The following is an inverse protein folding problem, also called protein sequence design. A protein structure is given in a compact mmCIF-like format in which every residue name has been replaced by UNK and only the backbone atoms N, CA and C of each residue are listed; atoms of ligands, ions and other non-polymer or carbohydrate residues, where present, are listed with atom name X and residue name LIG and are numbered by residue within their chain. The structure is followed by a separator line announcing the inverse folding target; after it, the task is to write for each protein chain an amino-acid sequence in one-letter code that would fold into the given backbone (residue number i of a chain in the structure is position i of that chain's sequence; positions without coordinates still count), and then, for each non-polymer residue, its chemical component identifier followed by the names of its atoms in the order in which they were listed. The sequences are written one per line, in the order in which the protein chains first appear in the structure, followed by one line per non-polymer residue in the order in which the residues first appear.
data_IF_520611149732
#
_entry.id   IF_520611149732
#
_cell.length_a   1.000
_cell.length_b   1.000
_cell.length_c   1.000
_cell.angle_alpha   90.00
_cell.angle_beta   90.00
_cell.angle_gamma   90.00
#
_symmetry.space_group_name_H-M   'P 1'
#
loop_
_entity.id
_entity.type
_entity.pdbx_description
1 polymer ?
#
# COMPACT_ATOMS: atom_id res chain seq x y z
N UNK A 1 -39.20 -37.90 -15.56
CA UNK A 1 -40.37 -38.92 -15.05
C UNK A 1 -40.19 -39.91 -13.87
N UNK A 2 -40.61 -39.74 -12.80
CA UNK A 2 -40.79 -40.36 -11.68
C UNK A 2 -40.38 -39.18 -10.34
N UNK A 3 -41.01 -38.43 -9.90
CA UNK A 3 -41.73 -38.05 -9.11
C UNK A 3 -40.87 -39.25 -7.36
N UNK A 4 -41.06 -38.00 -6.58
CA UNK A 4 -41.26 -38.34 -5.56
C UNK A 4 -41.88 -37.00 -4.55
N UNK A 5 -42.93 -36.93 -3.61
CA UNK A 5 -43.04 -35.41 -3.28
C UNK A 5 -43.83 -35.79 -1.66
N UNK A 6 -43.49 -35.41 -0.42
CA UNK A 6 -43.90 -34.40 0.35
C UNK A 6 -43.62 -33.06 0.60
N UNK A 7 -44.59 -32.16 1.43
CA UNK A 7 -45.99 -32.09 1.93
C UNK A 7 -45.99 -31.89 3.31
N UNK A 8 -46.76 -30.73 3.69
CA UNK A 8 -47.61 -29.93 4.50
C UNK A 8 -46.40 -29.74 6.22
N UNK A 9 -46.64 -28.81 6.95
CA UNK A 9 -47.82 -28.19 6.96
C UNK A 9 -47.02 -26.72 7.90
N UNK A 10 -47.38 -25.21 7.75
CA UNK A 10 -47.30 -24.03 8.63
C UNK A 10 -47.94 -23.77 9.51
N UNK A 11 -47.76 -23.73 10.75
CA UNK A 11 -49.12 -23.83 12.18
C UNK A 11 -48.90 -22.08 12.50
N UNK A 12 -49.87 -21.95 12.46
CA UNK A 12 -49.74 -20.64 13.28
C UNK A 12 -49.80 -20.63 14.36
N UNK A 13 -49.40 -19.64 15.79
CA UNK A 13 -49.83 -19.58 16.93
C UNK A 13 -49.97 -18.57 16.98
N UNK A 14 -51.06 -18.44 17.84
CA UNK A 14 -51.86 -17.15 18.29
C UNK A 14 -52.51 -18.00 19.35
N UNK A 15 -52.16 -17.81 20.81
CA UNK A 15 -52.71 -18.22 22.04
C UNK A 15 -52.83 -16.93 23.12
N UNK A 16 -53.41 -16.76 23.86
CA UNK A 16 -54.09 -15.58 24.97
C UNK A 16 -53.20 -16.63 26.26
N UNK A 17 -53.71 -15.55 27.17
CA UNK A 17 -53.20 -15.69 28.53
C UNK A 17 -54.16 -17.04 29.23
N UNK A 18 -53.33 -18.11 29.97
CA UNK A 18 -54.17 -18.21 31.55
C UNK A 18 -53.01 -19.21 32.19
N UNK A 19 -52.96 -18.49 33.92
CA UNK A 19 -53.18 -18.77 34.78
C UNK A 19 -51.58 -20.19 35.05
N UNK A 20 -51.58 -19.81 36.47
CA UNK A 20 -50.51 -21.34 37.30
C UNK A 20 -49.30 -21.29 37.25
N UNK A 21 -48.63 -21.12 38.00
CA UNK A 21 -46.76 -21.30 37.68
C UNK A 21 -46.18 -22.55 39.26
N UNK A 22 -45.16 -23.01 38.52
CA UNK A 22 -44.30 -23.71 39.46
C UNK A 22 -42.64 -23.62 38.91
N UNK A 23 -41.97 -23.59 39.23
CA UNK A 23 -40.71 -23.73 39.44
C UNK A 23 -39.96 -25.14 38.16
N UNK A 24 -39.16 -24.66 37.07
CA UNK A 24 -38.56 -25.81 36.72
C UNK A 24 -38.07 -25.59 35.45
N UNK A 25 -36.56 -25.34 35.38
CA UNK A 25 -35.63 -25.65 34.55
C UNK A 25 -36.03 -25.34 32.52
N UNK A 26 -36.03 -24.32 31.97
CA UNK A 26 -36.00 -24.44 30.53
C UNK A 26 -34.75 -24.98 30.29
N UNK A 27 -34.65 -26.01 29.75
CA UNK A 27 -33.69 -26.56 28.76
C UNK A 27 -33.56 -26.42 27.83
N UNK A 28 -32.74 -25.46 27.02
CA UNK A 28 -32.48 -25.08 25.84
C UNK A 28 -32.05 -25.52 24.85
N UNK A 29 -32.93 -26.56 23.87
CA UNK A 29 -32.46 -27.12 22.65
C UNK A 29 -31.60 -26.12 21.96
N UNK A 30 -30.86 -25.68 22.05
CA UNK A 30 -29.83 -25.11 20.82
C UNK A 30 -29.91 -25.52 19.62
N UNK A 31 -30.11 -24.96 18.81
CA UNK A 31 -30.83 -25.12 17.79
C UNK A 31 -29.63 -25.37 16.41
N UNK A 32 -28.43 -26.28 16.63
CA UNK A 32 -27.69 -26.40 15.67
C UNK A 32 -27.91 -26.22 14.19
N UNK A 33 -28.03 -24.72 13.81
CA UNK A 33 -28.08 -24.58 12.52
C UNK A 33 -26.97 -24.89 12.00
N UNK A 34 -26.99 -25.98 10.87
CA UNK A 34 -26.12 -26.56 9.74
C UNK A 34 -25.22 -25.83 9.20
N UNK A 35 -24.14 -25.59 9.64
CA UNK A 35 -22.93 -24.67 8.86
C UNK A 35 -22.86 -25.29 7.51
N UNK A 36 -23.16 -24.05 6.29
CA UNK A 36 -23.20 -24.06 4.93
C UNK A 36 -22.07 -24.22 4.52
N UNK A 37 -20.72 -24.87 4.80
CA UNK A 37 -19.54 -25.03 4.21
C UNK A 37 -18.97 -26.01 3.27
N UNK A 38 -20.34 -25.57 2.44
CA UNK A 38 -20.10 -26.26 0.93
C UNK A 38 -20.23 -25.26 -0.25
N UNK A 39 -20.25 -23.92 0.24
CA UNK A 39 -20.22 -22.48 -0.55
C UNK A 39 -19.23 -23.20 -1.11
N UNK A 40 -19.62 -22.71 -2.85
CA UNK A 40 -18.63 -22.55 -3.63
C UNK A 40 -17.52 -21.10 -3.75
N UNK A 41 -16.35 -21.24 -2.66
CA UNK A 41 -15.95 -19.77 -3.00
C UNK A 41 -15.83 -19.53 -4.43
N UNK A 42 -15.70 -18.12 -4.95
CA UNK A 42 -16.01 -17.76 -6.60
C UNK A 42 -15.10 -17.11 -6.19
N UNK A 43 -13.42 -16.64 -6.79
CA UNK A 43 -12.41 -15.49 -6.53
C UNK A 43 -12.26 -15.13 -7.91
N UNK A 44 -12.90 -13.97 -8.58
CA UNK A 44 -12.55 -12.62 -9.85
C UNK A 44 -11.20 -12.39 -9.55
N UNK A 45 -10.22 -12.10 -10.19
CA UNK A 45 -8.77 -11.58 -10.77
C UNK A 45 -9.15 -10.30 -11.68
N UNK A 46 -8.14 -8.94 -11.39
CA UNK A 46 -8.23 -7.80 -12.11
C UNK A 46 -6.85 -7.81 -12.44
N UNK A 47 -6.53 -7.37 -13.13
CA UNK A 47 -5.31 -6.47 -13.31
C UNK A 47 -4.98 -5.65 -12.32
N UNK A 48 -3.57 -5.18 -11.57
CA UNK A 48 -3.40 -4.17 -10.56
C UNK A 48 -2.94 -2.73 -11.63
N UNK A 49 -2.23 -2.39 -10.92
CA UNK A 49 -1.45 -0.85 -11.57
C UNK A 49 -0.28 -1.18 -12.51
N UNK A 50 0.34 -2.02 -12.11
CA UNK A 50 1.56 -3.07 -12.94
C UNK A 50 0.77 -4.07 -12.99
N UNK A 51 2.39 -4.65 -14.82
CA UNK A 51 1.84 -5.96 -14.83
C UNK A 51 2.87 -7.10 -14.32
N UNK A 52 2.98 -6.63 -12.75
CA UNK A 52 3.69 -8.00 -11.77
C UNK A 52 2.54 -7.87 -10.70
N UNK A 53 1.43 -7.22 -10.60
CA UNK A 53 0.09 -7.01 -9.53
C UNK A 53 -0.79 -7.85 -10.65
N UNK A 54 -2.10 -8.65 -9.47
CA UNK A 54 -2.55 -9.04 -9.77
C UNK A 54 -3.86 -8.81 -8.76
N UNK A 55 -4.69 -7.81 -8.59
CA UNK A 55 -6.06 -8.64 -7.47
C UNK A 55 -6.94 -9.30 -7.50
N UNK A 56 -7.32 -10.01 -6.26
CA UNK A 56 -8.28 -11.04 -6.03
C UNK A 56 -9.14 -10.56 -5.28
N UNK A 57 -10.48 -11.20 -6.10
CA UNK A 57 -11.89 -10.82 -5.30
C UNK A 57 -12.47 -11.95 -4.48
N UNK A 58 -12.30 -12.03 -3.09
CA UNK A 58 -12.99 -13.86 -3.02
C UNK A 58 -14.40 -13.20 -2.79
N UNK A 59 -15.40 -12.45 -2.69
CA UNK A 59 -16.81 -12.52 -2.83
C UNK A 59 -17.06 -12.55 -1.47
N UNK A 60 -16.18 -12.30 -0.58
CA UNK A 60 -15.91 -12.11 1.07
C UNK A 60 -15.28 -11.19 1.35
N UNK A 61 -16.02 -10.47 2.85
CA UNK A 61 -14.87 -9.48 3.09
C UNK A 61 -13.49 -9.82 3.58
N UNK A 62 -12.73 -9.09 3.42
CA UNK A 62 -10.78 -9.30 3.59
C UNK A 62 -10.92 -8.90 4.82
N UNK A 63 -10.59 -7.58 4.43
CA UNK A 63 -10.06 -6.76 5.84
C UNK A 63 -10.68 -4.98 5.92
N UNK A 64 -12.19 -5.16 6.36
CA UNK A 64 -12.86 -4.18 6.09
C UNK A 64 -12.20 -2.52 6.65
N UNK A 65 -10.98 -3.11 7.59
CA UNK A 65 -10.03 -1.49 8.07
C UNK A 65 -9.53 -1.41 7.07
N UNK A 66 -9.14 -1.58 5.85
CA UNK A 66 -7.65 -1.58 5.00
C UNK A 66 -7.57 -0.30 3.94
N UNK A 67 -6.76 -0.09 3.32
CA UNK A 67 -6.08 -1.15 2.96
C UNK A 67 -4.83 -1.35 4.33
N UNK A 68 -4.54 -2.22 4.09
CA UNK A 68 -3.12 -3.00 5.03
C UNK A 68 -1.63 -3.48 4.22
N UNK A 69 -1.01 -3.40 3.87
CA UNK A 69 0.09 -3.43 3.46
C UNK A 69 1.19 -4.34 4.04
N UNK A 70 0.91 -5.17 4.26
CA UNK A 70 1.66 -6.80 4.84
C UNK A 70 3.28 -7.02 4.61
N UNK A 71 4.02 -6.67 5.49
CA UNK A 71 5.81 -7.30 4.71
C UNK A 71 5.69 -9.13 5.07
N UNK A 72 6.67 -9.43 4.57
CA UNK A 72 7.04 -10.67 4.86
C UNK A 72 7.30 -11.02 6.27
N UNK A 73 7.71 -10.04 6.81
CA UNK A 73 8.68 -9.99 8.16
C UNK A 73 7.55 -10.11 9.47
N UNK A 74 6.67 -9.34 9.13
CA UNK A 74 5.26 -9.06 9.84
C UNK A 74 4.01 -10.25 9.54
N UNK A 75 3.99 -10.73 8.45
CA UNK A 75 2.96 -11.63 8.20
C UNK A 75 2.28 -12.50 9.06
N UNK A 76 3.40 -13.18 9.96
CA UNK A 76 2.94 -14.26 10.98
C UNK A 76 2.68 -13.45 12.32
N UNK A 77 2.45 -12.49 12.38
CA UNK A 77 1.97 -11.38 13.40
C UNK A 77 0.40 -10.86 13.14
N UNK A 78 0.77 -10.43 11.65
CA UNK A 78 -0.36 -9.35 11.00
C UNK A 78 -1.74 -10.22 10.21
N UNK A 79 -1.52 -11.02 9.95
CA UNK A 79 -2.36 -11.98 8.81
C UNK A 79 -1.95 -12.99 8.53
N UNK A 80 -2.62 -13.97 8.82
CA UNK A 80 -2.59 -15.75 8.90
C UNK A 80 -2.90 -16.05 7.13
N UNK A 81 -3.54 -14.74 6.51
CA UNK A 81 -3.85 -15.00 4.99
C UNK A 81 -2.54 -14.75 4.42
N UNK A 82 -1.94 -13.29 4.75
CA UNK A 82 -0.62 -13.38 3.86
C UNK A 82 0.50 -13.96 4.69
N UNK A 83 0.52 -14.59 5.72
CA UNK A 83 1.79 -15.54 5.85
C UNK A 83 0.83 -17.00 5.13
N UNK A 84 0.04 -17.25 4.94
CA UNK A 84 -0.06 -18.27 3.74
C UNK A 84 -0.12 -17.89 2.47
N UNK A 85 -0.05 -16.69 1.99
CA UNK A 85 -0.03 -15.96 0.82
C UNK A 85 1.54 -15.77 0.45
N UNK A 86 2.33 -15.91 1.42
CA UNK A 86 4.17 -15.53 1.51
C UNK A 86 4.97 -17.14 1.30
N UNK A 87 3.76 -17.97 1.55
CA UNK A 87 4.69 -19.43 1.68
C UNK A 87 4.79 -19.59 -0.35
N UNK A 88 4.13 -19.06 -1.03
CA UNK A 88 3.72 -19.73 -2.64
C UNK A 88 5.65 -18.48 -2.97
N UNK A 89 5.91 -19.51 -3.80
CA UNK A 89 7.52 -18.71 -4.18
C UNK A 89 6.99 -17.89 -5.62
N UNK A 90 7.88 -16.91 -5.21
CA UNK A 90 7.38 -15.38 -6.27
C UNK A 90 6.81 -14.28 -5.98
N UNK A 91 5.75 -14.79 -4.40
CA UNK A 91 5.01 -13.56 -4.36
C UNK A 91 5.80 -12.90 -3.47
N UNK A 92 5.69 -11.46 -3.85
CA UNK A 92 6.99 -10.58 -3.21
C UNK A 92 6.02 -9.32 -2.27
N UNK A 93 4.78 -9.22 -2.64
CA UNK A 93 4.04 -8.28 -1.55
C UNK A 93 2.93 -8.78 -1.74
N UNK A 94 2.40 -8.48 -0.55
CA UNK A 94 0.24 -8.55 -0.28
C UNK A 94 0.08 -7.24 0.21
N UNK A 95 -1.29 -7.09 -0.09
CA UNK A 95 -2.42 -6.03 0.34
C UNK A 95 -3.24 -6.38 0.40
N UNK A 96 -4.05 -6.17 1.89
CA UNK A 96 -6.00 -6.86 1.60
C UNK A 96 -6.48 -5.26 2.49
N UNK A 97 -7.36 -5.01 1.43
CA UNK A 97 -8.63 -4.32 1.22
C UNK A 97 -10.03 -4.77 1.63
N UNK A 98 -10.58 -4.00 2.09
CA UNK A 98 -12.36 -4.48 2.19
C UNK A 98 -12.55 -5.41 2.03
N UNK A 99 -12.64 -6.08 0.25
CA UNK A 99 -13.24 -6.44 -0.58
C UNK A 99 -11.67 -7.35 -1.68
N UNK A 100 -10.62 -7.06 -1.46
CA UNK A 100 -9.82 -8.04 -2.43
C UNK A 100 -8.26 -7.89 -1.63
N UNK A 101 -7.62 -8.47 -2.24
CA UNK A 101 -6.34 -9.37 -2.01
C UNK A 101 -5.52 -8.70 -3.33
N UNK A 102 -4.67 -7.92 -2.68
CA UNK A 102 -3.68 -7.58 -4.06
C UNK A 102 -2.19 -7.90 -4.05
N UNK A 103 -1.91 -8.62 -4.84
CA UNK A 103 -0.53 -9.45 -4.90
C UNK A 103 0.13 -9.12 -5.59
N UNK A 104 1.66 -8.50 -5.53
CA UNK A 104 2.61 -8.38 -6.41
C UNK A 104 3.73 -9.57 -6.63
N UNK A 105 3.75 -10.00 -7.56
CA UNK A 105 4.71 -11.26 -7.92
C UNK A 105 6.37 -10.69 -8.29
N UNK A 106 7.11 -11.12 -8.01
CA UNK A 106 8.49 -11.05 -8.27
C UNK A 106 8.40 -11.55 -9.89
N UNK A 107 9.77 -10.94 -10.62
CA UNK A 107 9.63 -11.16 -12.02
C UNK A 107 9.88 -12.30 -12.54
N UNK A 108 10.54 -13.43 -11.83
CA UNK A 108 10.45 -14.86 -11.85
C UNK A 108 9.82 -15.52 -12.11
N UNK A 109 8.48 -15.38 -11.85
CA UNK A 109 7.54 -16.44 -11.76
C UNK A 109 6.38 -15.73 -13.39
N UNK A 110 5.49 -16.36 -13.91
CA UNK A 110 4.31 -16.11 -14.72
C UNK A 110 2.92 -15.83 -13.99
N UNK A 111 2.29 -15.46 -14.07
CA UNK A 111 1.16 -15.01 -13.73
C UNK A 111 -0.26 -16.32 -13.84
N UNK A 112 0.22 -16.73 -14.86
CA UNK A 112 -0.47 -18.38 -14.95
C UNK A 112 -0.34 -19.44 -14.38
N UNK A 113 0.70 -19.95 -13.76
CA UNK A 113 0.74 -20.67 -12.36
C UNK A 113 0.91 -19.84 -11.41
N UNK A 114 1.45 -19.05 -11.03
CA UNK A 114 1.29 -18.62 -9.55
C UNK A 114 0.22 -18.06 -9.45
N UNK A 115 -0.86 -18.24 -10.09
CA UNK A 115 -2.58 -17.16 -9.92
C UNK A 115 -3.15 -18.77 -9.05
N UNK A 116 -2.90 -19.94 -9.80
CA UNK A 116 -3.56 -21.16 -9.46
C UNK A 116 -2.99 -21.63 -7.81
N UNK A 117 -2.07 -21.43 -7.48
CA UNK A 117 -1.06 -21.42 -6.08
C UNK A 117 -1.94 -20.54 -5.33
N UNK A 118 -1.86 -19.35 -5.54
CA UNK A 118 -2.42 -18.29 -5.27
C UNK A 118 -4.19 -18.26 -4.41
N UNK A 119 -5.05 -19.03 -5.65
CA UNK A 119 -5.90 -19.53 -5.50
C UNK A 119 -6.46 -20.77 -4.68
N UNK A 120 -5.49 -21.43 -4.35
CA UNK A 120 -5.65 -22.97 -3.59
C UNK A 120 -5.12 -22.14 -1.97
N UNK A 121 -4.50 -21.50 -1.97
CA UNK A 121 -4.09 -20.77 -0.37
C UNK A 121 -5.20 -19.86 -0.06
N UNK A 122 -5.69 -18.74 -1.08
CA UNK A 122 -6.94 -18.24 -0.84
C UNK A 122 -8.08 -19.37 -0.12
N UNK A 123 -8.53 -20.09 -0.76
CA UNK A 123 -9.40 -20.89 -0.53
C UNK A 123 -8.93 -21.79 0.74
N UNK A 124 -7.93 -22.07 0.57
CA UNK A 124 -7.58 -22.94 2.23
C UNK A 124 -7.97 -22.45 3.02
N UNK A 125 -7.87 -20.81 3.03
CA UNK A 125 -7.45 -19.93 4.36
C UNK A 125 -8.95 -19.56 4.80
N UNK A 126 -9.48 -19.49 3.60
CA UNK A 126 -11.37 -19.12 4.28
C UNK A 126 -12.02 -20.31 4.43
N UNK A 127 -11.49 -21.82 4.43
CA UNK A 127 -12.44 -22.33 4.74
C UNK A 127 -11.87 -23.27 6.18
N UNK A 128 -10.44 -22.89 6.38
CA UNK A 128 -9.99 -22.89 7.51
C UNK A 128 -10.91 -22.39 9.12
N UNK A 129 -10.91 -21.16 8.41
CA UNK A 129 -12.22 -20.20 9.53
C UNK A 129 -11.07 -19.04 10.39
N UNK A 130 -10.15 -19.10 9.98
CA UNK A 130 -9.39 -18.56 10.46
C UNK A 130 -9.21 -16.87 10.21
N UNK A 131 -9.18 -15.78 11.10
CA UNK A 131 -9.27 -14.38 10.73
C UNK A 131 -8.58 -14.08 9.30
N UNK A 132 -8.89 -13.08 8.75
CA UNK A 132 -7.73 -12.70 7.46
C UNK A 132 -6.72 -11.59 8.08
N UNK A 133 -6.89 -11.36 8.95
CA UNK A 133 -6.28 -10.08 9.83
C UNK A 133 -6.09 -10.10 11.00
N UNK A 134 -5.19 -10.37 11.90
CA UNK A 134 -5.10 -10.57 13.44
C UNK A 134 -5.06 -9.30 14.23
N UNK A 135 -5.64 -9.33 15.44
CA UNK A 135 -6.52 -8.41 16.29
C UNK A 135 -5.13 -7.24 16.65
N UNK A 136 -3.70 -7.33 16.66
CA UNK A 136 -2.67 -7.36 16.87
C UNK A 136 -2.32 -6.35 15.63
N UNK A 137 -3.15 -6.08 14.27
CA UNK A 137 -2.88 -5.56 13.15
C UNK A 137 -4.51 -4.69 12.91
N UNK A 138 -5.26 -5.05 13.80
CA UNK A 138 -6.54 -4.34 13.98
C UNK A 138 -6.15 -3.14 14.92
N UNK A 139 -5.13 -3.32 15.86
CA UNK A 139 -4.35 -2.33 16.59
C UNK A 139 -3.82 -1.07 15.63
N UNK A 140 -3.47 -1.96 14.28
CA UNK A 140 -2.87 -0.55 13.43
C UNK A 140 -4.11 -0.44 12.63
N UNK A 141 -5.41 -0.51 12.60
CA UNK A 141 -6.56 -0.13 11.66
C UNK A 141 -6.95 1.27 11.85
N UNK A 142 -6.78 1.94 10.96
CA UNK A 142 -7.86 3.57 11.08
C UNK A 142 -8.78 2.96 12.24
N UNK A 143 -8.73 3.73 13.22
CA UNK A 143 -10.23 3.95 14.18
C UNK A 143 -11.02 4.62 13.52
N UNK A 144 -12.30 4.19 14.60
CA UNK A 144 -13.62 5.18 14.09
C UNK A 144 -13.41 6.71 13.41
N UNK A 145 -12.83 7.36 14.38
CA UNK A 145 -12.81 8.45 14.07
C UNK A 145 -11.72 8.48 12.73
N UNK A 146 -10.40 7.85 12.45
CA UNK A 146 -9.70 7.74 11.62
C UNK A 146 -10.48 7.33 10.07
N UNK A 147 -11.37 6.37 10.19
CA UNK A 147 -12.24 6.43 8.98
C UNK A 147 -12.71 7.50 8.25
N UNK A 148 -13.76 8.50 9.68
CA UNK A 148 -14.59 9.68 9.41
C UNK A 148 -13.26 10.64 8.54
N UNK A 149 -11.99 10.75 8.97
CA UNK A 149 -10.91 11.60 8.57
C UNK A 149 -10.22 11.15 7.45
N UNK A 150 -10.39 9.93 6.85
CA UNK A 150 -10.33 9.16 5.62
C UNK A 150 -11.13 9.69 4.45
N UNK A 151 -12.52 9.69 5.28
CA UNK A 151 -13.26 9.93 3.70
C UNK A 151 -13.46 11.51 3.90
N UNK A 152 -13.56 12.03 4.44
CA UNK A 152 -12.32 13.73 4.27
C UNK A 152 -12.00 14.04 3.61
N UNK A 153 -10.63 12.76 3.94
CA UNK A 153 -9.64 13.04 3.48
C UNK A 153 -9.80 13.00 1.36
N UNK A 154 -10.37 11.51 1.30
CA UNK A 154 -10.64 11.54 0.22
C UNK A 154 -11.35 12.53 -0.44
N UNK A 155 -12.99 13.53 0.03
CA UNK A 155 -13.35 14.75 -0.44
C UNK A 155 -12.42 15.46 -1.08
N UNK A 156 -11.79 16.16 -0.25
CA UNK A 156 -10.96 17.07 -0.47
C UNK A 156 -9.97 16.80 -1.39
N UNK A 157 -8.81 15.73 -1.52
CA UNK A 157 -8.96 15.40 -2.22
C UNK A 157 -9.29 15.06 -4.09
N UNK A 158 -10.51 14.64 -3.97
CA UNK A 158 -11.08 14.47 -5.32
C UNK A 158 -11.97 16.14 -5.58
N UNK A 159 -12.17 16.87 -4.70
CA UNK A 159 -13.05 17.72 -4.83
C UNK A 159 -12.26 19.89 -5.55
N UNK A 160 -10.86 19.51 -5.18
CA UNK A 160 -9.99 20.30 -4.78
C UNK A 160 -8.56 20.39 -5.40
N UNK A 161 -7.98 19.32 -4.84
CA UNK A 161 -6.03 18.69 -4.59
C UNK A 161 -5.70 18.44 -6.31
N UNK A 162 -6.97 17.42 -6.15
CA UNK A 162 -6.57 16.58 -8.02
C UNK A 162 -6.98 17.59 -8.85
N UNK A 163 -8.06 18.22 -9.01
CA UNK A 163 -8.09 19.27 -10.06
C UNK A 163 -6.93 20.31 -10.31
N UNK A 164 -7.09 20.85 -9.46
CA UNK A 164 -5.59 21.73 -9.31
C UNK A 164 -3.96 20.81 -9.84
N UNK A 165 -3.64 19.76 -9.06
CA UNK A 165 -2.46 19.17 -9.82
C UNK A 165 -2.96 18.55 -11.24
N UNK A 166 -3.64 17.95 -11.59
CA UNK A 166 -4.23 17.85 -12.82
C UNK A 166 -3.52 19.00 -13.76
N UNK A 167 -4.19 19.88 -13.83
CA UNK A 167 -3.79 21.26 -14.16
C UNK A 167 -2.47 21.88 -14.35
N UNK A 168 -1.83 21.40 -13.10
CA UNK A 168 -0.36 21.70 -13.58
C UNK A 168 0.19 20.37 -14.48
N UNK A 169 -0.14 19.47 -14.50
CA UNK A 169 -0.06 18.15 -15.34
C UNK A 169 0.70 17.15 -14.52
N UNK A 170 0.16 17.10 -13.16
CA UNK A 170 0.11 15.94 -12.41
C UNK A 170 -0.81 15.44 -12.37
N UNK A 171 -0.46 14.08 -10.99
CA UNK A 171 -1.80 13.19 -10.13
C UNK A 171 -0.99 12.97 -9.09
N UNK A 172 -2.12 12.68 -8.26
CA UNK A 172 -2.36 12.63 -6.89
C UNK A 172 -3.55 11.35 -6.32
N UNK A 173 -3.04 10.59 -5.29
CA UNK A 173 -3.53 9.85 -4.92
C UNK A 173 -3.88 9.38 -3.67
N UNK A 174 -4.79 9.46 -2.67
CA UNK A 174 -5.15 8.50 -1.30
C UNK A 174 -3.99 7.08 -1.69
N UNK A 175 -3.26 6.69 -0.45
CA UNK A 175 -2.68 5.65 -0.02
C UNK A 175 -3.25 5.10 1.15
N UNK A 176 -2.82 5.93 2.08
CA UNK A 176 -2.96 5.56 3.67
C UNK A 176 -2.79 6.49 4.78
N UNK A 177 -3.57 6.74 5.86
CA UNK A 177 -3.51 7.60 6.97
C UNK A 177 -3.31 6.51 8.23
N UNK A 178 -2.40 7.17 8.60
CA UNK A 178 -2.41 6.44 10.41
C UNK A 178 -1.43 7.46 11.30
N UNK A 179 -2.09 7.74 12.32
CA UNK A 179 -1.50 8.34 13.65
C UNK A 179 -1.60 9.85 13.25
N UNK A 180 -1.89 10.29 12.39
CA UNK A 180 -1.50 12.05 12.01
C UNK A 180 -0.78 12.36 10.89
N UNK A 181 -0.18 10.44 9.78
CA UNK A 181 0.59 10.97 9.20
C UNK A 181 -0.30 10.85 7.87
N UNK A 182 -0.50 11.12 6.72
CA UNK A 182 -1.31 11.09 5.29
C UNK A 182 -0.28 10.45 4.12
N UNK A 183 -0.21 9.65 4.23
CA UNK A 183 0.38 8.97 3.12
C UNK A 183 -0.48 9.32 1.17
N UNK A 184 0.48 10.08 0.32
CA UNK A 184 -0.29 9.88 -0.97
C UNK A 184 0.65 9.46 -2.10
N UNK A 185 -0.02 8.65 -2.91
CA UNK A 185 1.19 8.68 -4.03
C UNK A 185 0.66 9.87 -5.01
N UNK A 186 2.49 10.20 -5.51
CA UNK A 186 2.06 11.78 -6.66
C UNK A 186 2.93 10.64 -7.82
N UNK A 187 2.14 11.65 -8.88
CA UNK A 187 3.08 11.50 -9.93
C UNK A 187 3.01 12.74 -11.28
N UNK A 188 4.45 12.90 -11.37
CA UNK A 188 4.55 13.93 -12.17
C UNK A 188 5.20 15.03 -11.60
N UNK A 189 4.75 16.20 -11.86
CA UNK A 189 5.27 17.75 -11.14
C UNK A 189 4.00 17.78 -9.89
N UNK A 190 3.31 17.23 -9.25
CA UNK A 190 2.25 17.26 -8.41
C UNK A 190 3.23 17.17 -6.78
N UNK A 191 4.74 16.68 -7.15
CA UNK A 191 5.34 16.52 -5.62
C UNK A 191 5.84 17.75 -5.50
N UNK A 192 6.05 18.65 -6.14
CA UNK A 192 6.54 20.18 -5.55
C UNK A 192 5.32 21.33 -5.32
N UNK A 193 3.79 20.53 -5.21
CA UNK A 193 2.83 20.85 -4.27
C UNK A 193 2.53 20.33 -3.65
N UNK A 194 3.45 19.45 -2.55
CA UNK A 194 3.14 18.62 -1.47
C UNK A 194 2.81 19.88 -0.51
N UNK A 195 3.74 20.69 -0.56
CA UNK A 195 3.70 21.86 0.51
C UNK A 195 2.65 22.60 0.58
N UNK A 196 1.67 22.97 -0.63
CA UNK A 196 0.51 23.45 -0.34
C UNK A 196 -0.62 22.59 -0.47
N UNK A 197 -0.42 21.67 -0.29
CA UNK A 197 -1.80 20.18 -0.61
C UNK A 197 -1.62 20.05 0.97
N UNK A 198 -0.41 19.81 1.84
CA UNK A 198 0.02 20.04 2.97
C UNK A 198 -0.83 21.34 4.15
N UNK A 199 -0.61 22.56 3.96
CA UNK A 199 -1.09 23.23 4.15
C UNK A 199 -2.44 23.57 3.87
N UNK A 200 -3.10 23.22 3.16
CA UNK A 200 -4.11 23.16 2.29
C UNK A 200 -5.47 22.07 3.52
N UNK A 201 -4.55 20.41 3.18
CA UNK A 201 -5.53 19.62 4.18
C UNK A 201 -5.77 19.78 5.39
N UNK A 202 -3.96 20.41 6.88
CA UNK A 202 -4.07 20.94 7.67
C UNK A 202 -5.01 22.11 8.06
N UNK A 203 -5.76 23.13 6.96
CA UNK A 203 -6.53 23.84 7.42
C UNK A 203 -7.86 22.99 7.69
N UNK A 204 -7.99 22.01 6.77
CA UNK A 204 -9.79 21.39 7.13
C UNK A 204 -9.96 20.37 8.30
N UNK A 205 -8.33 19.43 7.78
CA UNK A 205 -8.34 18.52 9.10
C UNK A 205 -6.94 18.35 9.77
N UNK A 206 -7.12 19.03 11.09
CA UNK A 206 -6.08 19.64 11.82
C UNK A 206 -4.99 18.69 12.10
N UNK A 207 -5.74 17.70 12.42
CA UNK A 207 -5.61 15.82 13.01
C UNK A 207 -4.26 15.61 11.76
N UNK A 208 -4.10 15.97 10.70
CA UNK A 208 -2.92 15.97 10.08
C UNK A 208 -1.46 16.36 10.09
N UNK A 209 -0.73 16.00 11.26
CA UNK A 209 0.58 16.08 11.50
C UNK A 209 1.51 16.42 10.20
N UNK A 210 1.50 15.24 9.56
CA UNK A 210 2.16 15.30 8.36
C UNK A 210 1.85 14.34 6.84
N UNK A 211 1.68 14.68 5.80
CA UNK A 211 1.59 14.91 4.52
C UNK A 211 2.94 14.56 3.79
N UNK A 212 3.19 12.73 3.23
CA UNK A 212 4.17 11.96 2.71
C UNK A 212 4.01 11.41 1.52
N UNK A 213 5.09 11.09 0.69
CA UNK A 213 4.68 10.32 -0.04
C UNK A 213 4.82 9.17 0.32
N UNK A 214 4.02 8.16 -0.22
CA UNK A 214 3.82 6.61 0.43
C UNK A 214 5.31 6.24 -0.69
N UNK A 215 6.37 6.27 -1.30
CA UNK A 215 7.62 5.96 -1.75
C UNK A 215 8.36 6.16 -0.70
N UNK A 216 8.06 7.01 0.38
CA UNK A 216 9.03 7.41 1.80
C UNK A 216 8.78 6.45 2.42
N UNK A 217 7.80 5.54 2.67
CA UNK A 217 6.97 4.34 3.36
C UNK A 217 7.47 3.27 3.27
N UNK A 218 8.28 3.04 2.20
CA UNK A 218 8.21 1.99 1.25
C UNK A 218 9.61 0.92 2.44
N UNK A 219 9.67 0.02 2.56
CA UNK A 219 10.81 -0.69 2.97
C UNK A 219 12.01 -0.19 1.92
N UNK A 220 13.33 -0.07 2.08
CA UNK A 220 14.34 0.33 1.53
C UNK A 220 15.76 -0.44 1.87
N UNK A 221 15.25 -2.13 1.23
CA UNK A 221 16.63 -2.63 1.88
C UNK A 221 18.03 -3.01 1.17
N UNK A 222 17.59 -1.84 -0.49
CA UNK A 222 18.95 -1.59 -0.78
C UNK A 222 19.78 -0.47 0.07
N UNK A 223 18.91 0.26 0.49
CA UNK A 223 19.77 1.31 1.57
C UNK A 223 20.97 0.47 2.51
N UNK A 224 20.50 -0.56 3.29
CA UNK A 224 21.51 -1.41 4.30
C UNK A 224 22.23 -2.31 3.57
N UNK A 225 22.35 -2.52 2.19
CA UNK A 225 23.51 -3.27 1.85
C UNK A 225 25.01 -2.67 2.20
N UNK A 226 25.96 -3.56 1.81
CA UNK A 226 27.26 -2.90 1.78
C UNK A 226 27.19 -1.98 -0.13
N UNK A 227 26.19 -2.55 -0.64
CA UNK A 227 26.64 -1.40 -1.64
C UNK A 227 25.97 -0.32 -1.53
N UNK A 228 24.84 -0.35 -0.90
CA UNK A 228 24.03 1.11 -0.48
C UNK A 228 24.48 1.64 0.77
N UNK A 229 25.15 1.25 1.58
CA UNK A 229 26.08 1.85 2.75
C UNK A 229 27.39 2.32 2.08
N UNK A 230 27.94 1.77 1.12
CA UNK A 230 29.22 2.75 0.75
C UNK A 230 28.96 3.95 -0.66
N UNK A 231 27.80 3.31 -1.08
CA UNK A 231 27.15 4.51 -1.78
C UNK A 231 26.81 6.07 -1.31
N UNK A 232 26.05 5.38 -0.25
CA UNK A 232 25.50 6.83 0.89
C UNK A 232 27.01 7.14 1.26
N UNK A 233 27.93 6.78 1.97
CA UNK A 233 29.47 6.88 2.02
C UNK A 233 30.22 8.02 0.61
N UNK A 234 30.24 6.95 -0.37
CA UNK A 234 30.59 8.21 -1.26
C UNK A 234 29.93 9.69 -1.73
N UNK A 235 28.27 9.39 -1.42
CA UNK A 235 27.47 10.56 -1.96
C UNK A 235 28.05 11.82 -0.81
N UNK A 236 28.43 11.30 0.78
CA UNK A 236 28.30 12.37 1.70
C UNK A 236 30.06 12.48 1.76
N UNK A 237 30.83 11.72 1.75
CA UNK A 237 32.06 12.29 1.64
C UNK A 237 32.81 12.85 0.75
N UNK A 238 32.07 12.30 -0.85
CA UNK A 238 33.16 12.95 -1.99
C UNK A 238 31.93 14.31 -2.51
N UNK A 239 30.67 13.76 -2.97
CA UNK A 239 29.95 14.66 -3.97
C UNK A 239 29.58 16.10 -3.35
N UNK A 240 29.10 15.16 -1.80
CA UNK A 240 28.02 16.58 -1.31
C UNK A 240 28.91 17.67 -0.86
N UNK A 241 30.43 17.56 -0.50
CA UNK A 241 31.17 18.34 -0.40
C UNK A 241 31.45 19.46 -1.00
N UNK A 242 31.49 18.62 -2.65
CA UNK A 242 32.09 19.46 -3.89
C UNK A 242 30.32 20.33 -4.66
N UNK A 243 29.54 19.33 -4.03
CA UNK A 243 28.42 20.47 -4.69
C UNK A 243 27.63 21.51 -3.59
N UNK A 244 27.75 21.12 -2.53
CA UNK A 244 27.34 22.06 -1.39
C UNK A 244 28.61 23.52 -1.74
N UNK A 245 29.24 23.67 -2.39
CA UNK A 245 29.42 25.04 -3.29
C UNK A 245 28.65 25.71 -4.11
N UNK A 246 27.91 25.51 -4.37
CA UNK A 246 26.56 25.70 -5.42
C UNK A 246 25.16 25.84 -4.33
N UNK A 247 25.09 25.12 -3.12
CA UNK A 247 23.61 25.01 -2.14
C UNK A 247 23.16 23.77 -2.79
N UNK A 248 24.26 22.58 -3.53
CA UNK A 248 23.34 21.54 -3.62
C UNK A 248 23.50 20.60 -3.09
N UNK A 249 22.81 19.29 -2.77
CA UNK A 249 23.01 18.11 -2.23
C UNK A 249 22.20 17.37 -2.75
N UNK A 250 22.94 16.14 -2.53
CA UNK A 250 22.39 14.90 -3.39
C UNK A 250 22.06 13.37 -1.79
N UNK A 251 21.04 12.72 -2.28
CA UNK A 251 20.62 11.75 -1.68
C UNK A 251 20.65 10.66 -1.95
N UNK A 252 20.69 9.62 -1.63
CA UNK A 252 20.55 8.06 -2.50
C UNK A 252 19.04 7.84 -1.82
N UNK A 253 18.10 7.68 -2.15
CA UNK A 253 16.46 7.45 -2.39
C UNK A 253 16.22 6.00 -1.88
N UNK A 254 16.93 5.16 -2.63
CA UNK A 254 17.14 3.48 -2.71
C UNK A 254 17.94 3.09 -3.62
N UNK A 255 18.01 1.71 -3.52
CA UNK A 255 18.54 1.01 -4.35
C UNK A 255 17.86 -0.48 -4.69
N UNK A 256 17.59 -0.49 -5.92
CA UNK A 256 16.97 -2.19 -6.37
C UNK A 256 17.77 -2.54 -7.10
N UNK A 257 18.08 -3.83 -7.22
CA UNK A 257 19.30 -4.57 -8.25
C UNK A 257 20.77 -3.99 -8.30
N UNK A 258 20.51 -3.51 -10.15
CA UNK A 258 21.60 -2.83 -10.45
C UNK A 258 21.38 -1.23 -10.50
N UNK A 259 20.07 -0.94 -9.96
CA UNK A 259 19.42 0.75 -10.14
C UNK A 259 19.76 1.47 -8.87
N UNK A 260 20.70 2.64 -8.74
CA UNK A 260 20.53 3.22 -7.71
C UNK A 260 20.09 4.62 -8.20
N UNK A 261 18.53 4.98 -7.40
CA UNK A 261 17.59 6.12 -7.17
C UNK A 261 18.31 7.32 -6.56
N UNK A 262 18.18 8.03 -6.71
CA UNK A 262 19.07 9.76 -6.46
C UNK A 262 17.81 10.45 -6.26
N UNK A 263 18.02 11.82 -4.98
CA UNK A 263 17.01 12.78 -5.09
C UNK A 263 18.46 13.86 -5.06
N UNK A 264 18.16 15.25 -5.48
CA UNK A 264 18.85 16.44 -6.08
C UNK A 264 18.05 17.13 -5.05
N UNK A 265 18.73 17.83 -3.59
CA UNK A 265 18.15 19.15 -3.11
C UNK A 265 19.16 20.24 -3.23
N UNK A 266 17.66 21.19 -2.61
CA UNK A 266 18.48 22.69 -2.53
C UNK A 266 19.15 23.27 -3.90
N UNK A 267 19.98 23.69 -4.69
CA UNK A 267 20.78 24.26 -5.51
C UNK A 267 20.91 23.40 -6.75
N UNK A 268 20.80 22.00 -6.33
CA UNK A 268 20.58 21.34 -7.38
C UNK A 268 19.45 20.59 -8.07
N UNK A 269 18.30 20.88 -6.96
CA UNK A 269 17.10 21.26 -7.11
C UNK A 269 16.26 21.28 -9.29
N UNK A 270 16.47 22.80 -9.00
CA UNK A 270 16.63 23.98 -10.03
C UNK A 270 17.16 24.08 -11.16
N UNK A 271 18.46 23.12 -11.24
CA UNK A 271 19.56 23.63 -12.06
C UNK A 271 19.49 23.06 -13.19
N UNK A 272 19.64 23.56 -14.12
CA UNK A 272 19.79 23.34 -15.62
C UNK A 272 20.83 22.28 -16.42
N UNK A 273 21.37 22.52 -15.29
CA UNK A 273 23.33 21.46 -15.81
C UNK A 273 23.12 20.33 -14.28
N UNK A 274 21.90 20.51 -14.03
CA UNK A 274 21.84 18.92 -13.06
C UNK A 274 21.84 17.86 -13.45
N UNK A 275 21.37 17.32 -14.65
CA UNK A 275 21.39 16.52 -15.42
C UNK A 275 22.40 16.19 -16.07
N UNK A 276 23.75 17.00 -16.21
CA UNK A 276 25.05 16.55 -16.64
C UNK A 276 25.82 16.31 -15.71
N UNK A 277 25.59 16.88 -14.20
CA UNK A 277 26.48 16.99 -13.37
C UNK A 277 25.95 15.25 -12.17
N UNK A 278 24.40 14.90 -12.60
CA UNK A 278 23.87 13.52 -12.59
C UNK A 278 24.73 12.36 -13.36
N UNK A 279 24.80 12.43 -14.79
CA UNK A 279 25.07 11.77 -16.05
C UNK A 279 26.33 11.63 -16.00
N UNK A 280 27.64 12.70 -15.98
CA UNK A 280 28.61 12.87 -16.13
C UNK A 280 29.86 13.04 -15.14
N UNK A 281 29.31 13.46 -13.59
CA UNK A 281 29.61 12.72 -12.38
C UNK A 281 29.41 11.64 -11.52
N UNK A 282 28.21 12.48 -10.95
CA UNK A 282 27.94 11.12 -10.22
C UNK A 282 27.61 9.47 -10.21
N UNK A 283 26.92 9.73 -11.30
CA UNK A 283 26.70 8.78 -11.84
C UNK A 283 27.96 7.50 -12.11
N UNK A 284 29.09 8.22 -12.56
CA UNK A 284 30.08 7.69 -13.09
C UNK A 284 31.31 7.33 -11.53
N UNK A 285 30.83 8.29 -11.21
CA UNK A 285 31.48 8.10 -9.73
C UNK A 285 31.30 6.55 -8.62
N UNK A 286 29.77 6.63 -8.77
CA UNK A 286 28.83 5.30 -8.15
C UNK A 286 29.25 4.01 -8.72
N UNK A 287 29.51 4.21 -10.59
CA UNK A 287 29.41 3.06 -11.06
C UNK A 287 31.31 2.65 -11.02
N UNK A 288 32.18 3.44 -10.67
CA UNK A 288 33.41 3.32 -10.38
C UNK A 288 33.52 2.19 -9.01
N UNK A 289 33.09 2.85 -8.00
CA UNK A 289 33.13 1.91 -6.50
C UNK A 289 32.09 1.25 -6.79
N UNK A 290 30.95 0.76 -7.33
CA UNK A 290 30.12 -0.45 -7.39
C UNK A 290 29.67 -0.70 -8.85
N UNK A 291 30.56 -1.25 -9.40
CA UNK A 291 30.35 -1.16 -11.04
C UNK A 291 29.26 -2.81 -11.37
N UNK A 292 28.42 -3.29 -10.38
CA UNK A 292 26.75 -3.87 -10.60
C UNK A 292 25.80 -2.83 -10.60
N UNK A 293 26.20 -1.62 -10.32
CA UNK A 293 25.15 -0.28 -10.70
C UNK A 293 25.03 -0.24 -12.42
N UNK A 294 24.10 -0.84 -13.08
CA UNK A 294 24.09 -0.16 -14.69
C UNK A 294 23.60 0.95 -14.81
N UNK A 295 22.82 1.63 -13.84
CA UNK A 295 21.89 2.41 -14.05
C UNK A 295 21.46 3.80 -12.54
N UNK A 296 22.12 4.64 -12.96
CA UNK A 296 21.85 5.88 -11.68
C UNK A 296 20.32 6.94 -12.03
N UNK A 297 19.09 6.61 -11.30
CA UNK A 297 17.82 7.73 -11.59
C UNK A 297 18.35 8.67 -10.82
N UNK A 298 17.42 9.36 -11.36
CA UNK A 298 16.50 10.74 -10.87
C UNK A 298 15.57 10.61 -10.45
N UNK A 299 15.13 10.81 -9.09
CA UNK A 299 13.65 10.77 -8.78
C UNK A 299 13.56 12.26 -7.74
N UNK A 300 14.21 13.28 -8.19
CA UNK A 300 13.84 14.80 -7.48
C UNK A 300 13.22 15.55 -8.87
N UNK A 301 11.96 16.54 -7.67
CA UNK A 301 10.99 17.50 -9.04
C UNK A 301 11.88 18.65 -8.98
N UNK A 302 11.97 18.87 -9.93
CA UNK A 302 13.28 19.83 -10.53
C UNK A 302 12.18 21.32 -10.40
N UNK A 303 10.58 21.17 -10.25
CA UNK A 303 9.66 22.48 -10.50
C UNK A 303 10.07 23.13 -9.52
N UNK A 304 10.21 22.73 -8.78
CA UNK A 304 10.58 23.12 -6.73
C UNK A 304 11.32 23.92 -6.99
N UNK A 305 12.46 24.17 -7.73
CA UNK A 305 13.73 24.77 -7.61
C UNK A 305 14.03 25.89 -7.35
N UNK A 306 14.15 26.82 -5.84
CA UNK A 306 13.77 28.02 -5.63
C UNK A 306 14.79 29.03 -5.64
N UNK A 307 15.78 28.69 -6.92
CA UNK A 307 17.37 29.51 -7.21
C UNK A 307 17.82 28.81 -8.11
N UNK A 308 17.46 29.09 -9.52
CA UNK A 308 18.25 28.41 -10.63
C UNK A 308 19.47 29.15 -10.92
N UNK A 309 20.86 28.83 -10.82
CA UNK A 309 22.14 29.18 -10.81
C UNK A 309 22.19 29.83 -12.50
N UNK A 310 21.30 29.01 -13.29
CA UNK A 310 21.45 29.11 -14.64
C UNK A 310 20.05 29.25 -15.34
N UNK A 311 20.14 30.54 -15.98
CA UNK A 311 18.85 30.81 -16.76
C UNK A 311 19.61 30.66 -18.16
N UNK A 312 19.19 29.89 -18.89
CA UNK A 312 19.32 30.21 -20.61
C UNK A 312 18.60 31.40 -20.90
N UNK A 313 19.34 32.30 -21.92
CA UNK A 313 19.15 33.75 -22.53
C UNK A 313 18.29 33.34 -23.90
#
# INVERSE_FOLDING_TARGET
MINFAIVFSVFIINLELCGFGLYGIFTAVSLHISDNRDKLMFIQTKPGENATELEFFPAERVYENGPLAVTREEAAEKSPLAARLYEIDGVAAVSLTADSIVIAKSDARDWSSLRTEVFGAIVAHFKSGDPAVSEAADETAPGEFDAEIIDQIKDLLSTRIVPAVTQSGGDVSFHSYKSGKLFLKFQGPAFSMLTGIQNMLRHYIPEITAVLDYRESLPKPGLNTPEGIAIQKLLEEKVNPSIAAHGGRITLVDLQKERAYVRLDGGCQGCGMADVTLKQGVAVEIQKLVPSIAEVLDVTDHADGTNPYYQPS
#
